data_IF_899721175790
#
_entry.id   IF_899721175790
#
_cell.length_a   1.000
_cell.length_b   1.000
_cell.length_c   1.000
_cell.angle_alpha   90.00
_cell.angle_beta   90.00
_cell.angle_gamma   90.00
#
_symmetry.space_group_name_H-M   'P 1'
#
loop_
_entity.id
_entity.type
_entity.pdbx_description
1 polymer ?
#
# COMPACT_ATOMS: atom_id res chain seq x y z
N UNK A 1 14.78 32.55 -4.13
CA UNK A 1 14.37 32.72 -3.25
C UNK A 1 13.34 33.21 -2.54
N UNK A 2 12.35 32.79 -3.04
CA UNK A 2 10.32 33.63 -2.70
C UNK A 2 9.80 32.47 -2.92
N UNK A 3 10.01 31.60 -2.55
CA UNK A 3 8.94 29.74 -2.90
C UNK A 3 8.79 29.50 -1.55
N UNK A 4 9.79 29.33 -0.43
CA UNK A 4 9.92 28.96 0.98
C UNK A 4 9.05 29.49 1.50
N UNK A 5 8.41 31.22 1.50
CA UNK A 5 7.64 31.75 2.50
C UNK A 5 5.79 31.49 1.87
N UNK A 6 5.83 31.55 0.47
CA UNK A 6 4.28 30.89 0.42
C UNK A 6 3.40 29.98 0.93
N UNK A 7 3.60 28.89 1.42
CA UNK A 7 3.64 27.49 2.05
C UNK A 7 3.60 27.85 3.30
N UNK A 8 4.32 27.96 3.73
CA UNK A 8 4.35 28.68 5.41
C UNK A 8 3.40 29.56 6.00
N UNK A 9 3.01 30.70 4.58
CA UNK A 9 1.94 31.72 4.83
C UNK A 9 0.50 30.78 4.55
N UNK A 10 0.18 29.62 3.59
CA UNK A 10 -1.12 29.32 3.37
C UNK A 10 -1.88 28.10 4.60
N UNK A 11 -0.92 27.77 5.83
CA UNK A 11 -0.64 27.03 6.22
C UNK A 11 -1.22 28.23 7.55
N UNK A 12 -1.19 29.55 7.36
CA UNK A 12 -1.31 30.38 8.78
C UNK A 12 -2.59 31.12 8.20
N UNK A 13 -3.50 30.88 6.91
CA UNK A 13 -4.24 31.08 6.68
C UNK A 13 -5.77 30.54 6.91
N UNK A 14 -5.27 28.78 7.10
CA UNK A 14 -6.58 27.93 7.91
C UNK A 14 -6.88 28.38 9.66
N UNK A 15 -5.12 29.24 10.00
CA UNK A 15 -5.46 29.08 11.46
C UNK A 15 -5.81 30.28 12.13
N UNK A 16 -6.56 31.72 11.64
CA UNK A 16 -6.86 32.49 11.78
C UNK A 16 -8.58 32.72 12.02
N UNK A 17 -9.28 31.98 11.93
CA UNK A 17 -10.18 31.28 12.79
C UNK A 17 -10.87 30.58 13.95
N UNK A 18 -9.96 29.88 14.39
CA UNK A 18 -9.97 29.86 15.33
C UNK A 18 -9.05 30.15 17.04
N UNK A 19 -9.35 31.34 17.44
CA UNK A 19 -8.61 31.07 18.82
C UNK A 19 -8.86 30.28 19.39
N UNK A 20 -7.87 29.91 20.27
CA UNK A 20 -7.73 29.16 21.78
C UNK A 20 -8.89 28.62 22.68
N UNK A 21 -8.72 27.11 22.23
CA UNK A 21 -8.59 26.21 23.46
C UNK A 21 -7.86 25.20 23.73
N UNK A 22 -7.41 24.83 24.78
CA UNK A 22 -6.06 23.87 25.61
C UNK A 22 -5.93 22.93 25.26
N UNK A 23 -4.70 22.51 24.53
CA UNK A 23 -4.74 20.88 24.06
C UNK A 23 -5.06 19.50 25.50
N UNK A 24 -6.07 18.92 25.05
CA UNK A 24 -6.22 17.90 26.01
C UNK A 24 -4.44 17.24 26.07
N UNK A 25 -4.23 16.42 27.34
CA UNK A 25 -2.81 15.81 27.93
C UNK A 25 -2.93 14.28 27.23
N UNK A 26 -1.62 14.22 26.87
CA UNK A 26 -1.26 12.75 26.02
C UNK A 26 -1.77 11.60 26.97
N UNK A 27 -2.54 10.93 26.54
CA UNK A 27 -2.68 9.50 27.34
C UNK A 27 -1.54 8.52 27.79
N UNK A 28 -1.95 8.08 29.08
CA UNK A 28 -1.12 7.47 29.67
C UNK A 28 -0.44 6.49 29.21
N UNK A 29 0.45 6.08 28.75
CA UNK A 29 1.47 4.84 29.03
C UNK A 29 1.30 3.46 29.85
N UNK A 30 0.72 2.75 29.06
CA UNK A 30 0.57 1.11 29.46
C UNK A 30 1.45 1.06 30.37
N UNK A 31 1.19 0.24 31.98
CA UNK A 31 2.25 -0.04 32.83
C UNK A 31 3.27 -1.26 32.05
N UNK A 32 4.67 -1.05 31.91
CA UNK A 32 5.55 -2.20 32.02
C UNK A 32 5.22 -3.19 32.90
N UNK A 33 4.94 -4.22 32.58
CA UNK A 33 5.39 -5.76 33.20
C UNK A 33 7.13 -5.91 33.83
N UNK A 34 6.87 -6.00 35.43
CA UNK A 34 8.44 -6.23 35.64
C UNK A 34 8.69 -7.50 35.56
N UNK A 35 9.75 -8.09 35.20
CA UNK A 35 10.11 -9.25 35.03
C UNK A 35 10.13 -10.17 36.31
N UNK A 36 9.42 -11.39 36.22
CA UNK A 36 9.65 -12.23 37.72
C UNK A 36 11.02 -13.34 37.42
N UNK A 37 11.57 -13.75 38.19
CA UNK A 37 13.32 -14.52 38.64
C UNK A 37 12.14 -15.91 38.45
N UNK A 38 12.92 -16.46 37.11
CA UNK A 38 12.70 -18.00 37.48
C UNK A 38 14.25 -18.55 36.83
N UNK A 39 14.73 -19.22 37.55
CA UNK A 39 15.80 -20.26 37.27
C UNK A 39 15.40 -21.17 35.98
N UNK A 40 16.64 -21.24 35.15
CA UNK A 40 16.03 -22.01 33.60
C UNK A 40 16.06 -23.50 34.29
N UNK A 41 15.88 -24.67 34.40
CA UNK A 41 15.25 -25.83 34.19
C UNK A 41 16.34 -26.75 32.93
N UNK A 42 17.36 -27.71 32.44
CA UNK A 42 17.73 -27.56 31.64
C UNK A 42 16.84 -27.99 31.01
N UNK A 43 16.20 -27.49 29.83
CA UNK A 43 15.45 -28.33 28.35
C UNK A 43 16.63 -29.04 27.90
N UNK A 44 17.00 -30.40 27.64
CA UNK A 44 16.90 -30.62 26.46
C UNK A 44 16.60 -30.24 24.80
N UNK A 45 17.65 -29.95 24.08
CA UNK A 45 17.09 -29.59 22.51
C UNK A 45 16.36 -30.11 21.97
N UNK A 46 14.75 -30.24 21.65
CA UNK A 46 14.03 -30.62 20.95
C UNK A 46 14.87 -30.88 19.29
N UNK A 47 14.32 -31.56 18.52
CA UNK A 47 15.34 -31.50 17.14
C UNK A 47 14.79 -30.45 16.34
N UNK A 48 15.76 -29.81 15.89
CA UNK A 48 15.14 -28.27 15.28
C UNK A 48 14.12 -29.05 13.97
N UNK A 49 13.02 -28.13 13.69
CA UNK A 49 12.50 -28.42 12.83
C UNK A 49 12.73 -28.37 11.62
N UNK A 50 13.61 -29.27 10.40
CA UNK A 50 13.91 -29.27 9.28
C UNK A 50 13.87 -27.96 8.39
N UNK A 51 14.81 -27.14 8.12
CA UNK A 51 14.42 -26.14 7.29
C UNK A 51 13.63 -26.70 5.89
N UNK A 52 12.80 -25.95 5.60
CA UNK A 52 11.75 -26.16 4.18
C UNK A 52 12.54 -26.42 3.27
N UNK A 53 12.76 -27.66 2.60
CA UNK A 53 13.33 -27.60 1.65
C UNK A 53 13.40 -26.87 0.46
N UNK A 54 14.57 -26.19 0.44
CA UNK A 54 14.07 -25.21 -0.93
C UNK A 54 14.22 -25.69 -2.32
N UNK A 55 13.13 -25.14 -2.48
CA UNK A 55 12.67 -25.13 -3.93
C UNK A 55 13.59 -25.27 -4.93
N UNK A 56 13.61 -27.00 -5.78
CA UNK A 56 14.47 -26.91 -6.96
C UNK A 56 13.86 -27.15 -7.89
N UNK A 57 13.97 -26.93 -9.23
CA UNK A 57 13.47 -26.51 -10.69
C UNK A 57 14.78 -27.43 -11.13
N UNK A 58 14.42 -28.74 -11.54
CA UNK A 58 15.23 -29.15 -12.69
C UNK A 58 15.29 -28.78 -14.09
N UNK A 59 16.16 -27.39 -14.54
CA UNK A 59 15.82 -27.02 -15.89
C UNK A 59 17.32 -27.73 -16.45
N UNK A 60 16.40 -27.68 -17.63
CA UNK A 60 17.55 -28.86 -18.50
C UNK A 60 18.41 -28.11 -19.22
N UNK A 61 19.63 -28.67 -20.12
CA UNK A 61 20.71 -27.55 -20.21
C UNK A 61 20.53 -27.27 -21.88
N UNK A 62 19.89 -28.06 -22.22
CA UNK A 62 19.45 -27.75 -24.09
C UNK A 62 18.06 -27.15 -24.57
N UNK A 63 17.57 -26.21 -23.46
CA UNK A 63 16.34 -25.45 -23.73
C UNK A 63 15.12 -26.01 -22.89
N UNK A 64 14.53 -24.86 -23.03
CA UNK A 64 12.49 -24.70 -22.42
C UNK A 64 12.19 -23.75 -23.15
N UNK A 65 11.29 -25.01 -24.14
CA UNK A 65 10.11 -24.24 -24.95
C UNK A 65 9.05 -23.80 -24.28
N UNK A 66 8.07 -22.21 -24.03
CA UNK A 66 6.78 -22.29 -23.42
C UNK A 66 5.65 -22.98 -24.50
N UNK A 67 4.73 -24.00 -24.01
CA UNK A 67 3.55 -24.17 -24.57
C UNK A 67 2.20 -24.03 -23.96
N UNK A 68 1.23 -23.46 -24.34
CA UNK A 68 -0.27 -23.48 -23.55
C UNK A 68 0.17 -23.15 -21.73
N UNK A 69 1.28 -22.63 -21.09
CA UNK A 69 1.16 -22.30 -20.15
C UNK A 69 1.84 -23.53 -19.23
N UNK A 70 2.87 -24.11 -19.92
CA UNK A 70 3.06 -25.50 -19.32
C UNK A 70 4.70 -25.19 -20.23
N UNK A 71 5.82 -25.47 -19.37
CA UNK A 71 7.09 -25.28 -19.99
C UNK A 71 7.83 -27.12 -20.13
N UNK A 72 8.09 -27.12 -21.52
CA UNK A 72 8.61 -28.49 -22.00
C UNK A 72 10.11 -28.28 -21.93
N UNK A 73 10.94 -28.99 -22.06
CA UNK A 73 12.05 -29.57 -21.92
C UNK A 73 12.61 -29.91 -24.02
N UNK A 74 13.30 -28.94 -24.33
CA UNK A 74 13.73 -28.94 -25.88
C UNK A 74 14.55 -30.23 -26.40
N UNK A 75 14.92 -30.94 -25.53
CA UNK A 75 15.42 -32.31 -25.88
C UNK A 75 14.73 -33.73 -26.06
N UNK A 76 13.80 -33.49 -25.24
CA UNK A 76 12.91 -34.72 -24.94
C UNK A 76 11.07 -34.45 -25.27
N UNK A 77 11.03 -33.23 -24.91
CA UNK A 77 9.43 -32.69 -24.83
C UNK A 77 8.91 -33.19 -23.78
N UNK A 78 9.23 -33.76 -22.98
CA UNK A 78 8.64 -33.77 -21.25
C UNK A 78 8.63 -32.36 -20.71
N UNK A 79 7.30 -32.33 -19.96
CA UNK A 79 7.11 -31.20 -19.12
C UNK A 79 8.18 -31.18 -18.29
N UNK A 80 8.70 -29.87 -18.04
CA UNK A 80 9.97 -29.72 -16.55
C UNK A 80 9.23 -29.86 -15.53
N UNK A 81 9.38 -30.63 -14.93
CA UNK A 81 9.63 -30.83 -13.24
C UNK A 81 10.31 -30.69 -12.61
N UNK A 82 9.56 -29.70 -11.33
CA UNK A 82 9.79 -29.13 -10.43
C UNK A 82 9.36 -28.27 -9.51
N UNK A 83 9.79 -27.55 -8.43
CA UNK A 83 8.91 -26.12 -8.23
C UNK A 83 10.32 -25.48 -7.47
N UNK A 84 9.77 -24.11 -8.03
CA UNK A 84 11.13 -22.40 -7.94
C UNK A 84 10.62 -21.82 -9.01
N UNK A 85 10.92 -20.70 -8.93
CA UNK A 85 11.66 -19.83 -9.39
C UNK A 85 12.60 -19.74 -10.16
N UNK A 86 12.66 -19.80 -11.61
CA UNK A 86 13.82 -19.72 -12.74
C UNK A 86 13.33 -18.66 -14.37
N UNK A 87 14.40 -18.14 -14.37
CA UNK A 87 14.77 -17.41 -15.13
C UNK A 87 14.88 -18.01 -16.72
N UNK A 88 14.30 -17.87 -17.40
CA UNK A 88 14.39 -18.10 -18.69
C UNK A 88 14.46 -17.14 -19.90
N UNK A 89 15.36 -16.39 -20.86
CA UNK A 89 15.44 -15.78 -21.77
C UNK A 89 15.11 -14.27 -21.27
N UNK A 90 15.79 -14.11 -20.01
CA UNK A 90 15.65 -12.94 -19.34
C UNK A 90 14.12 -12.62 -18.78
N UNK A 91 13.34 -13.49 -18.49
CA UNK A 91 12.04 -13.05 -18.03
C UNK A 91 11.84 -14.53 -16.05
N UNK A 92 11.10 -14.28 -15.97
CA UNK A 92 11.48 -15.05 -14.78
C UNK A 92 10.14 -16.06 -14.84
N UNK A 93 10.00 -17.49 -13.65
CA UNK A 93 8.74 -17.89 -14.36
C UNK A 93 8.72 -18.71 -12.62
N UNK A 94 7.55 -19.07 -12.06
CA UNK A 94 7.63 -20.08 -11.16
C UNK A 94 6.65 -21.32 -11.60
N UNK A 95 7.72 -22.67 -11.69
CA UNK A 95 7.51 -24.01 -12.02
C UNK A 95 6.67 -24.36 -11.08
N UNK A 96 5.30 -24.92 -11.20
CA UNK A 96 4.60 -25.63 -9.80
C UNK A 96 5.21 -26.85 -10.47
N UNK A 97 5.04 -27.81 -9.11
CA UNK A 97 5.22 -29.25 -9.06
C UNK A 97 4.65 -30.25 -10.63
N UNK A 98 3.44 -30.09 -11.39
CA UNK A 98 2.78 -30.41 -12.08
C UNK A 98 3.27 -30.38 -13.14
N UNK A 99 3.95 -29.31 -13.37
CA UNK A 99 4.68 -28.67 -14.78
C UNK A 99 4.18 -27.43 -15.15
N UNK A 100 3.14 -26.88 -14.70
CA UNK A 100 2.42 -25.84 -14.90
C UNK A 100 3.04 -24.51 -14.73
N UNK A 101 2.64 -23.36 -15.42
CA UNK A 101 3.33 -21.65 -14.83
C UNK A 101 2.69 -21.63 -13.58
N UNK A 102 2.82 -20.59 -12.77
CA UNK A 102 1.86 -20.36 -11.89
C UNK A 102 1.89 -18.59 -12.77
N UNK A 103 0.61 -18.06 -12.35
CA UNK A 103 -0.19 -16.83 -13.19
C UNK A 103 0.24 -15.81 -12.85
N UNK A 104 1.09 -14.77 -12.99
CA UNK A 104 1.40 -13.65 -11.96
C UNK A 104 0.38 -12.84 -12.80
N UNK A 105 -0.21 -11.79 -11.73
CA UNK A 105 -1.02 -10.43 -12.46
C UNK A 105 -0.44 -9.34 -12.13
N UNK A 106 -0.27 -8.46 -12.58
CA UNK A 106 0.83 -6.80 -11.96
C UNK A 106 0.23 -6.57 -10.35
N UNK A 107 1.22 -6.58 -10.06
CA UNK A 107 1.49 -6.24 -8.19
C UNK A 107 2.15 -7.66 -7.48
N UNK A 108 1.46 -7.69 -6.34
CA UNK A 108 1.87 -8.55 -5.26
C UNK A 108 1.07 -9.89 -5.55
N UNK A 109 1.91 -10.63 -5.76
CA UNK A 109 1.39 -12.06 -5.89
C UNK A 109 2.00 -13.29 -5.36
N UNK A 110 0.86 -13.78 -4.33
CA UNK A 110 1.53 -15.12 -3.10
C UNK A 110 1.28 -16.36 -3.94
N UNK A 111 3.15 -16.86 -3.81
CA UNK A 111 3.06 -18.59 -4.35
C UNK A 111 4.17 -19.02 -3.63
N UNK A 112 3.27 -20.49 -3.65
CA UNK A 112 3.89 -21.25 -2.58
C UNK A 112 4.15 -20.65 -1.68
N UNK A 113 3.68 -19.67 -0.25
CA UNK A 113 4.56 -19.32 0.61
C UNK A 113 5.01 -18.14 0.22
N UNK A 114 5.95 -18.02 -0.79
CA UNK A 114 6.52 -16.71 -1.17
C UNK A 114 6.25 -15.68 -2.18
N UNK A 115 5.94 -14.32 -0.80
CA UNK A 115 5.17 -13.03 -1.87
C UNK A 115 6.61 -12.97 -3.12
N UNK A 116 5.84 -12.65 -4.23
CA UNK A 116 6.44 -11.94 -5.54
C UNK A 116 6.03 -10.34 -5.70
N UNK A 117 6.86 -9.71 -6.08
CA UNK A 117 6.18 -8.45 -7.03
C UNK A 117 6.69 -8.24 -8.13
N UNK A 118 5.25 -8.19 -8.74
CA UNK A 118 5.86 -8.06 -10.45
C UNK A 118 5.60 -6.51 -10.51
N UNK A 119 6.25 -6.13 -12.20
CA UNK A 119 6.53 -5.09 -12.14
C UNK A 119 6.46 -4.61 -13.69
N UNK A 120 5.35 -4.33 -14.32
CA UNK A 120 5.03 -4.23 -15.75
C UNK A 120 5.33 -5.08 -17.04
N UNK A 121 5.92 -5.05 -18.22
CA UNK A 121 5.79 -6.08 -18.70
C UNK A 121 6.96 -6.63 -18.93
N UNK A 122 7.70 -6.15 -18.71
CA UNK A 122 9.17 -7.11 -18.19
C UNK A 122 9.98 -7.75 -17.56
N UNK A 123 9.65 -7.63 -16.54
CA UNK A 123 9.62 -9.01 -15.02
C UNK A 123 9.34 -8.57 -13.79
N UNK A 124 9.80 -9.49 -13.20
CA UNK A 124 9.55 -9.61 -11.64
C UNK A 124 10.75 -8.93 -10.85
N UNK A 125 10.07 -8.18 -9.86
CA UNK A 125 11.21 -7.98 -8.75
C UNK A 125 10.99 -9.21 -7.63
N UNK A 126 12.52 -9.74 -7.88
CA UNK A 126 12.86 -11.51 -7.10
C UNK A 126 12.84 -11.64 -5.51
N UNK A 127 13.06 -9.83 -4.63
CA UNK A 127 13.22 -10.70 -3.64
C UNK A 127 11.81 -10.68 -3.08
N UNK A 128 11.59 -11.25 -1.75
CA UNK A 128 10.40 -10.85 -0.54
C UNK A 128 10.58 -9.60 -0.39
N UNK A 129 9.61 -8.61 -0.79
CA UNK A 129 9.67 -7.34 -0.75
C UNK A 129 10.26 -7.19 0.65
N UNK A 130 11.05 -6.08 1.12
CA UNK A 130 11.41 -5.54 2.47
C UNK A 130 9.93 -4.94 3.41
N UNK A 131 10.02 -5.48 4.26
CA UNK A 131 8.50 -4.44 4.89
C UNK A 131 8.32 -3.49 5.12
N UNK A 132 7.51 -3.18 4.73
CA UNK A 132 7.06 -1.49 4.27
C UNK A 132 5.76 -1.87 3.46
N UNK A 133 5.14 -0.26 2.57
CA UNK A 133 4.38 0.07 2.08
C UNK A 133 4.91 -0.36 0.56
N UNK A 134 4.06 -0.68 -0.21
CA UNK A 134 4.56 -1.00 -1.81
C UNK A 134 3.39 0.13 -2.66
N UNK A 135 3.55 0.64 -3.31
CA UNK A 135 2.78 1.33 -4.93
C UNK A 135 3.32 0.72 -5.76
N UNK A 136 2.09 -0.14 -6.37
CA UNK A 136 2.38 -0.62 -8.02
C UNK A 136 1.99 0.01 -8.82
N UNK A 137 1.29 1.60 -8.95
CA UNK A 137 0.63 2.30 -9.40
C UNK A 137 -0.96 2.33 -9.68
N UNK A 138 -1.25 0.94 -9.46
CA UNK A 138 -2.86 0.80 -9.29
C UNK A 138 -3.10 0.47 -8.01
N UNK A 139 -2.40 -0.09 -7.02
CA UNK A 139 -2.94 -0.42 -5.49
C UNK A 139 -1.61 -0.52 -4.73
N UNK A 140 -2.27 0.31 -3.72
CA UNK A 140 -0.93 0.55 -2.25
C UNK A 140 -1.22 -1.27 -1.12
N UNK A 141 -0.32 -1.75 -1.08
CA UNK A 141 0.07 -3.19 -0.02
C UNK A 141 0.64 -2.57 0.71
N UNK A 142 0.61 -3.66 2.24
CA UNK A 142 1.82 -3.35 3.19
C UNK A 142 2.22 -4.82 3.38
N UNK A 143 3.55 -4.95 3.68
CA UNK A 143 4.33 -6.22 3.76
C UNK A 143 4.79 -6.43 4.92
N UNK A 144 4.64 -7.09 5.91
CA UNK A 144 4.72 -7.28 7.31
C UNK A 144 6.04 -8.09 7.61
N UNK A 145 7.11 -7.50 8.33
CA UNK A 145 7.95 -8.30 8.90
C UNK A 145 8.62 -9.48 8.69
N UNK A 146 7.47 -10.16 9.30
CA UNK A 146 7.71 -11.44 8.94
C UNK A 146 7.39 -12.25 6.54
N UNK A 147 7.47 -11.25 6.49
CA UNK A 147 7.51 -11.26 4.88
C UNK A 147 5.83 -11.37 3.96
N UNK A 148 4.97 -11.47 4.96
CA UNK A 148 3.80 -11.77 4.63
C UNK A 148 3.25 -10.58 4.40
N UNK A 149 1.76 -11.23 3.47
CA UNK A 149 1.00 -9.50 2.92
C UNK A 149 0.41 -9.47 3.98
N UNK A 150 -0.42 -8.24 4.88
CA UNK A 150 -1.43 -7.71 5.72
C UNK A 150 -2.61 -8.12 4.92
N UNK A 151 -3.18 -8.62 5.55
CA UNK A 151 -4.48 -8.74 4.78
C UNK A 151 -5.53 -8.28 6.11
N UNK A 152 -6.62 -7.69 5.98
CA UNK A 152 -8.02 -7.38 6.59
C UNK A 152 -7.46 -7.06 8.63
N UNK A 153 -6.25 -5.73 7.95
CA UNK A 153 -5.82 -5.59 8.85
C UNK A 153 -5.28 -4.13 8.76
N UNK A 154 -4.53 -3.47 9.74
CA UNK A 154 -4.37 -1.84 9.55
C UNK A 154 -3.01 -1.71 10.03
N UNK A 155 -1.93 -0.68 9.19
CA UNK A 155 -1.00 -0.01 9.08
C UNK A 155 -0.84 1.21 9.32
N UNK A 156 -0.98 1.58 10.88
CA UNK A 156 -1.43 3.25 11.44
C UNK A 156 -2.88 3.50 11.03
N UNK A 157 -3.03 4.89 10.06
CA UNK A 157 -4.48 5.14 9.42
C UNK A 157 -4.57 4.38 8.11
N UNK A 158 -4.23 3.43 7.45
CA UNK A 158 -3.83 2.64 6.22
C UNK A 158 -4.40 1.34 6.45
N UNK A 159 -6.01 1.09 6.12
CA UNK A 159 -6.45 -0.49 6.16
C UNK A 159 -6.50 -0.89 4.94
N UNK A 160 -6.38 -2.17 5.13
CA UNK A 160 -5.83 -3.27 3.67
C UNK A 160 -7.23 -4.19 3.84
N UNK A 161 -7.72 -4.42 2.74
CA UNK A 161 -8.65 -5.41 2.93
C UNK A 161 -8.12 -6.78 2.44
N UNK A 162 -9.39 -8.04 2.42
CA UNK A 162 -8.73 -9.33 1.95
C UNK A 162 -8.05 -9.51 1.41
N UNK A 163 -7.74 -8.76 -0.05
CA UNK A 163 -6.70 -9.29 -0.70
C UNK A 163 -5.62 -8.55 -0.64
N UNK A 164 -5.74 -7.91 0.61
CA UNK A 164 -4.28 -6.97 1.01
C UNK A 164 -4.14 -5.55 0.24
N UNK A 165 -5.21 -5.28 -0.54
CA UNK A 165 -5.13 -3.79 -1.01
C UNK A 165 -5.69 -2.73 -0.03
N UNK A 166 -4.89 -1.76 -0.04
CA UNK A 166 -5.23 -0.69 0.29
C UNK A 166 -6.47 -0.65 0.09
N UNK A 167 -7.57 -0.21 1.42
CA UNK A 167 -9.06 0.31 1.12
C UNK A 167 -9.49 1.27 2.22
N UNK A 168 -10.30 2.54 1.84
CA UNK A 168 -11.08 3.34 2.59
C UNK A 168 -12.22 2.63 3.63
N UNK A 169 -12.46 1.37 3.26
CA UNK A 169 -13.88 0.51 3.54
C UNK A 169 -14.95 1.20 2.75
N UNK A 170 -14.68 1.34 1.39
CA UNK A 170 -16.06 1.72 0.40
C UNK A 170 -15.36 1.69 -0.98
N UNK A 171 -15.90 0.63 -1.20
CA UNK A 171 -15.35 0.38 -3.34
C UNK A 171 -15.85 1.68 -4.06
N UNK A 172 -16.71 2.25 -3.60
CA UNK A 172 -17.16 3.13 -4.57
C UNK A 172 -16.35 4.56 -4.11
N UNK A 173 -15.88 4.66 -3.32
CA UNK A 173 -14.80 5.28 -2.36
C UNK A 173 -13.27 5.32 -3.26
N UNK A 174 -13.10 4.30 -2.80
CA UNK A 174 -11.72 3.63 -3.28
C UNK A 174 -11.84 3.59 -4.94
N UNK A 175 -12.84 3.60 -5.59
CA UNK A 175 -12.59 3.69 -6.99
C UNK A 175 -12.95 5.24 -7.52
N UNK A 176 -13.60 6.27 -6.51
CA UNK A 176 -13.23 7.55 -6.91
C UNK A 176 -12.52 7.88 -6.94
N UNK A 177 -11.29 7.58 -5.79
CA UNK A 177 -9.83 8.00 -5.69
C UNK A 177 -8.95 7.65 -6.63
N UNK A 178 -9.67 6.73 -6.95
CA UNK A 178 -7.84 6.07 -7.76
C UNK A 178 -8.69 6.92 -9.10
N UNK A 179 -9.71 7.17 -9.55
CA UNK A 179 -9.91 8.11 -11.07
C UNK A 179 -9.25 9.27 -10.48
N UNK A 180 -9.46 10.17 -9.56
CA UNK A 180 -8.93 11.40 -9.09
C UNK A 180 -7.78 11.32 -9.22
N UNK A 181 -6.61 10.17 -8.74
CA UNK A 181 -5.26 10.39 -9.15
C UNK A 181 -5.09 9.56 -10.42
N UNK A 182 -5.48 8.93 -11.56
CA UNK A 182 -5.36 9.00 -12.70
C UNK A 182 -5.72 10.43 -13.52
N UNK A 183 -6.72 10.97 -13.37
CA UNK A 183 -7.40 12.04 -13.89
C UNK A 183 -6.29 13.47 -13.67
N UNK A 184 -5.51 13.45 -12.23
CA UNK A 184 -5.02 14.33 -11.80
C UNK A 184 -3.23 14.11 -11.86
N UNK A 185 -2.90 12.87 -11.56
CA UNK A 185 -1.08 12.49 -12.30
C UNK A 185 -1.35 11.27 -12.45
N UNK A 186 -1.61 10.87 -13.85
CA UNK A 186 -1.33 10.05 -15.01
C UNK A 186 -0.28 9.16 -15.23
N UNK A 187 1.00 9.72 -14.85
CA UNK A 187 2.51 9.41 -14.37
C UNK A 187 2.60 9.07 -13.21
N UNK A 188 2.59 7.43 -12.80
CA UNK A 188 2.58 7.37 -11.41
C UNK A 188 4.40 7.31 -11.04
N UNK A 189 4.87 7.46 -12.48
CA UNK A 189 6.84 7.79 -11.99
C UNK A 189 7.05 8.63 -10.87
N UNK A 190 6.30 9.45 -10.83
CA UNK A 190 6.47 10.48 -10.12
C UNK A 190 6.49 10.63 -8.66
N UNK A 191 6.79 10.81 -7.82
CA UNK A 191 7.41 10.96 -6.20
C UNK A 191 5.72 11.98 -5.57
N UNK A 192 5.56 11.00 -4.66
CA UNK A 192 3.97 11.20 -3.84
C UNK A 192 4.16 12.40 -3.21
N UNK A 193 5.01 13.20 -3.25
CA UNK A 193 4.69 14.36 -2.89
C UNK A 193 4.49 15.41 -4.28
N UNK A 194 5.08 15.36 -5.41
CA UNK A 194 4.89 16.08 -6.41
C UNK A 194 3.58 15.89 -6.99
N UNK A 195 2.37 13.85 -6.89
CA UNK A 195 1.91 13.43 -7.24
C UNK A 195 0.87 14.22 -6.23
N UNK A 196 0.97 14.57 -5.05
CA UNK A 196 -0.43 14.95 -4.12
C UNK A 196 -0.15 16.84 -4.21
N UNK A 197 0.73 17.52 -4.91
CA UNK A 197 0.61 18.89 -5.22
C UNK A 197 -0.13 18.68 -6.71
N UNK A 198 -0.07 18.19 -7.49
CA UNK A 198 -1.00 18.14 -8.85
C UNK A 198 -2.17 17.40 -8.59
N UNK A 199 -2.32 16.59 -7.25
CA UNK A 199 -4.39 16.35 -6.87
C UNK A 199 -4.56 17.51 -6.40
N UNK A 200 -4.01 18.23 -5.91
CA UNK A 200 -4.55 19.39 -5.08
C UNK A 200 -5.04 20.30 -5.99
N UNK A 201 -3.65 21.00 -7.28
CA UNK A 201 -3.68 21.78 -8.06
C UNK A 201 -5.38 21.24 -9.01
N UNK A 202 -5.38 19.92 -9.42
CA UNK A 202 -6.68 19.35 -9.80
C UNK A 202 -7.72 19.31 -9.42
N UNK A 203 -8.31 19.33 -7.84
CA UNK A 203 -9.06 19.32 -6.95
C UNK A 203 -9.59 20.96 -7.24
N UNK A 204 -8.70 21.91 -7.27
CA UNK A 204 -8.59 23.64 -7.01
C UNK A 204 -9.50 24.34 -8.54
N UNK A 205 -8.73 23.51 -9.28
CA UNK A 205 -9.50 24.24 -10.96
C UNK A 205 -10.79 23.19 -11.18
N UNK A 206 -10.99 22.06 -10.88
CA UNK A 206 -12.36 21.36 -11.39
C UNK A 206 -13.35 21.26 -9.87
N UNK A 207 -13.09 21.52 -9.05
CA UNK A 207 -14.32 21.21 -7.92
C UNK A 207 -14.74 22.63 -7.52
N UNK A 208 -15.97 22.97 -6.88
CA UNK A 208 -16.70 24.08 -6.28
C UNK A 208 -16.38 24.06 -5.43
N UNK A 209 -16.60 25.07 -4.24
CA UNK A 209 -16.34 25.62 -2.66
C UNK A 209 -18.54 25.82 -2.83
N UNK A 210 -18.99 24.97 -2.10
CA UNK A 210 -20.20 24.94 -1.55
C UNK A 210 -20.62 25.57 0.00
N UNK A 211 -20.90 26.30 0.45
CA UNK A 211 -21.47 26.49 1.98
C UNK A 211 -22.50 25.18 2.22
N UNK A 212 -22.20 24.63 3.10
CA UNK A 212 -22.96 23.60 3.64
C UNK A 212 -22.90 23.77 5.26
N UNK A 213 -23.56 22.86 5.67
CA UNK A 213 -23.68 22.80 7.48
C UNK A 213 -21.97 21.89 7.78
N UNK A 214 -21.91 22.61 8.78
CA UNK A 214 -20.75 21.75 9.56
C UNK A 214 -20.82 20.23 10.42
N UNK A 215 -20.00 19.53 10.48
CA UNK A 215 -20.21 18.67 10.84
C UNK A 215 -20.19 18.40 12.59
N UNK A 216 -21.00 18.06 13.24
CA UNK A 216 -21.10 17.94 15.27
C UNK A 216 -19.53 17.95 15.62
N UNK A 217 -18.93 18.49 16.62
CA UNK A 217 -17.73 18.90 16.97
C UNK A 217 -17.64 17.27 17.79
N UNK A 218 -16.99 16.57 17.78
CA UNK A 218 -16.18 14.84 18.39
C UNK A 218 -16.75 14.13 17.55
N UNK A 219 -17.47 14.10 16.27
CA UNK A 219 -18.43 13.48 15.40
C UNK A 219 -16.57 12.33 14.38
N UNK A 220 -16.60 11.12 14.13
CA UNK A 220 -15.44 10.95 13.65
C UNK A 220 -15.48 10.09 12.24
N UNK A 221 -16.72 9.89 12.24
CA UNK A 221 -17.35 8.63 10.72
C UNK A 221 -18.09 9.55 9.57
N UNK A 222 -17.75 10.50 9.72
CA UNK A 222 -18.42 11.65 8.64
C UNK A 222 -17.24 11.99 7.48
N UNK A 223 -15.82 11.18 7.39
CA UNK A 223 -15.04 11.53 6.04
C UNK A 223 -15.30 11.03 5.28
N UNK A 224 -15.56 9.53 5.11
CA UNK A 224 -16.04 8.85 4.10
C UNK A 224 -17.30 9.48 3.11
N UNK A 225 -18.22 9.63 3.97
CA UNK A 225 -19.31 10.49 3.38
C UNK A 225 -19.19 11.57 2.60
N UNK A 226 -18.59 12.49 3.50
CA UNK A 226 -17.98 13.84 2.88
C UNK A 226 -17.39 13.70 1.57
N UNK A 227 -16.26 12.97 1.64
CA UNK A 227 -15.89 12.19 0.29
C UNK A 227 -16.59 11.95 -0.64
N UNK A 228 -16.94 11.15 -0.68
CA UNK A 228 -18.14 10.44 -1.66
C UNK A 228 -19.19 11.28 -2.31
N UNK A 229 -19.64 12.24 -1.48
CA UNK A 229 -20.35 13.50 -1.76
C UNK A 229 -19.78 14.54 -2.54
N UNK A 230 -18.29 14.50 -2.18
CA UNK A 230 -17.48 15.48 -3.08
C UNK A 230 -17.41 15.33 -4.13
N UNK A 231 -16.55 13.90 -4.45
CA UNK A 231 -16.17 13.63 -5.62
C UNK A 231 -17.54 13.29 -6.69
N UNK A 232 -18.50 12.63 -6.31
CA UNK A 232 -19.96 12.87 -6.98
C UNK A 232 -20.54 13.65 -7.35
N UNK A 233 -20.39 15.06 -6.78
CA UNK A 233 -20.61 16.61 -6.84
C UNK A 233 -20.23 17.50 -7.56
N UNK A 234 -18.96 17.23 -7.82
CA UNK A 234 -17.90 17.93 -7.95
C UNK A 234 -18.11 19.35 -7.49
N UNK A 235 -18.67 19.35 -6.09
CA UNK A 235 -18.97 20.52 -5.40
C UNK A 235 -18.45 20.22 -3.81
N UNK A 236 -18.33 21.08 -2.51
CA UNK A 236 -18.54 20.78 -0.91
C UNK A 236 -18.23 22.23 -0.45
N UNK A 237 -17.65 21.70 0.94
CA UNK A 237 -17.38 22.24 1.60
C UNK A 237 -16.39 22.27 2.22
N UNK A 238 -15.05 22.85 3.15
CA UNK A 238 -14.32 22.07 3.59
C UNK A 238 -13.77 20.81 4.10
N UNK A 239 -14.70 20.14 4.91
CA UNK A 239 -14.56 19.19 5.25
C UNK A 239 -14.81 18.26 3.52
N UNK A 240 -15.72 17.92 3.30
CA UNK A 240 -15.64 17.41 1.68
C UNK A 240 -14.23 17.28 0.92
N UNK A 241 -13.36 18.65 1.04
CA UNK A 241 -12.15 18.65 0.35
C UNK A 241 -11.30 18.09 1.06
N UNK A 242 -11.09 17.90 2.26
CA UNK A 242 -10.10 17.77 3.53
C UNK A 242 -10.21 16.37 3.44
N UNK A 243 -11.73 15.64 3.41
CA UNK A 243 -11.53 14.25 3.55
C UNK A 243 -11.25 13.77 2.47
N UNK A 244 -11.85 14.06 1.16
CA UNK A 244 -10.77 13.59 -0.15
C UNK A 244 -9.42 13.89 -0.45
N UNK A 245 -9.30 14.54 0.14
CA UNK A 245 -7.45 14.98 0.10
C UNK A 245 -6.73 13.75 0.75
N UNK A 246 -7.79 13.64 1.75
CA UNK A 246 -7.03 12.79 2.84
C UNK A 246 -7.32 11.34 2.33
N UNK A 247 -7.87 11.35 1.92
CA UNK A 247 -7.93 9.65 0.90
C UNK A 247 -6.96 9.17 -0.34
N UNK A 248 -6.84 10.71 -0.87
CA UNK A 248 -6.00 10.43 -1.90
C UNK A 248 -4.25 10.44 -1.22
N UNK A 249 -3.89 11.09 -0.13
CA UNK A 249 -2.76 11.03 0.33
C UNK A 249 -2.81 10.11 1.41
N UNK A 250 -3.09 8.58 1.86
CA UNK A 250 -3.46 7.44 2.38
C UNK A 250 -2.80 6.81 0.91
N UNK A 251 -3.90 6.77 -0.25
CA UNK A 251 -3.46 6.12 -1.18
C UNK A 251 -1.85 6.15 -1.99
N UNK A 252 -1.73 7.80 -1.80
CA UNK A 252 -0.20 7.77 -1.94
C UNK A 252 0.87 7.85 -1.03
N UNK A 253 0.31 6.77 0.32
CA UNK A 253 1.69 5.75 1.17
C UNK A 253 1.60 7.08 2.18
N UNK A 254 1.19 7.93 2.38
CA UNK A 254 0.89 9.31 3.65
C UNK A 254 0.19 8.49 4.74
N UNK A 255 0.62 8.29 5.94
CA UNK A 255 0.08 8.17 7.24
C UNK A 255 -1.17 9.50 7.81
N UNK A 256 -2.50 9.65 6.61
CA UNK A 256 -2.91 10.95 6.80
C UNK A 256 -4.09 10.79 7.51
N UNK A 257 -4.50 11.59 8.71
CA UNK A 257 -5.70 11.76 9.67
C UNK A 257 -6.49 13.11 8.92
N UNK A 258 -8.14 13.02 8.94
CA UNK A 258 -8.14 14.46 8.65
C UNK A 258 -9.32 14.52 10.12
N UNK A 259 -8.75 15.42 11.19
CA UNK A 259 -9.61 16.14 12.57
C UNK A 259 -9.81 17.41 12.46
N UNK A 260 -10.96 17.89 12.51
CA UNK A 260 -11.66 19.29 12.32
C UNK A 260 -11.10 20.12 11.25
N UNK A 261 -11.13 19.58 10.01
CA UNK A 261 -10.42 20.21 8.42
C UNK A 261 -9.18 20.30 8.71
N UNK A 262 -8.09 19.81 9.67
CA UNK A 262 -6.74 19.76 9.99
C UNK A 262 -6.50 18.45 9.49
N UNK A 263 -5.77 18.40 7.74
CA UNK A 263 -4.99 17.47 7.68
C UNK A 263 -3.88 17.26 8.41
N UNK A 264 -3.29 15.78 8.83
CA UNK A 264 -2.08 15.45 9.43
C UNK A 264 -1.73 14.06 8.84
N UNK A 265 -0.17 14.59 7.49
CA UNK A 265 0.21 13.33 7.07
C UNK A 265 1.65 13.15 7.25
N UNK A 266 2.12 11.99 7.80
CA UNK A 266 3.60 12.10 7.64
C UNK A 266 3.79 10.82 6.22
N UNK A 267 4.81 10.68 5.92
CA UNK A 267 5.43 10.00 4.64
C UNK A 267 6.16 8.79 5.74
N UNK A 268 5.79 7.84 5.29
CA UNK A 268 5.92 6.57 5.20
C UNK A 268 7.27 5.97 4.26
N UNK A 269 8.88 6.16 4.70
CA UNK A 269 9.71 6.10 4.19
C UNK A 269 9.44 4.49 3.38
N UNK A 270 9.35 4.26 1.75
CA UNK A 270 9.30 3.42 1.00
C UNK A 270 10.25 2.67 1.14
N UNK A 271 10.83 1.42 1.24
CA UNK A 271 12.06 0.55 0.78
C UNK A 271 11.84 0.79 -0.30
N UNK A 272 13.59 0.85 -1.06
CA UNK A 272 14.03 0.53 -2.16
C UNK A 272 13.56 1.91 -3.56
N UNK A 273 13.14 3.17 -3.07
CA UNK A 273 13.49 4.41 -3.69
C UNK A 273 14.63 5.40 -3.88
#
# INVERSE_FOLDING_TARGET
MKRFSFLLFLLALTLCACRAQESPAPLPDAPAASPSDQTPIPLTPDPTPDAPAEPTVDTPEDGVHLQDGTAYDDQNGAPVTGSGLTELDGAWYVFQPDGSLFPFVHGLNECNGILYYHTGEDGFALNTPDAGLYDDGEALYFVQDDRSLLQNGSEGYLTFGADGRYTSGSAELDEGIWQLLQDSTPDTGADSAARLEAVFDYIRDNFKYLSMAHYDAGTTDWAQEAAEAFLQQRKGNCYCFAATFMYCARRLCYQAMSSRGMNRARTTTMPGR
#
